data_IF_790317606967
#
_entry.id   IF_790317606967
#
_cell.length_a   1.000
_cell.length_b   1.000
_cell.length_c   1.000
_cell.angle_alpha   90.00
_cell.angle_beta   90.00
_cell.angle_gamma   90.00
#
_symmetry.space_group_name_H-M   'P 1'
#
loop_
_entity.id
_entity.type
_entity.pdbx_description
1 polymer ?
#
# COMPACT_ATOMS: atom_id res chain seq x y z
N UNK A 1 -1.21 19.02 15.95
CA UNK A 1 -2.41 19.14 14.42
C UNK A 1 -4.09 19.49 15.28
N UNK A 2 -4.14 18.15 16.53
CA UNK A 2 -5.21 18.26 16.90
C UNK A 2 -6.14 19.03 17.64
N UNK A 3 -5.07 20.65 17.82
CA UNK A 3 -6.05 21.60 18.66
C UNK A 3 -6.36 22.37 17.84
N UNK A 4 -6.21 22.44 16.46
CA UNK A 4 -6.94 23.45 15.33
C UNK A 4 -7.57 23.28 14.33
N UNK A 5 -7.67 22.18 13.96
CA UNK A 5 -8.50 21.66 12.49
C UNK A 5 -9.08 20.24 12.76
N UNK A 6 -9.94 19.91 13.27
CA UNK A 6 -10.51 18.37 14.06
C UNK A 6 -10.71 17.64 12.39
N UNK A 7 -10.95 18.18 11.50
CA UNK A 7 -11.04 17.58 9.85
C UNK A 7 -9.98 17.23 9.50
N UNK A 8 -8.95 18.16 9.84
CA UNK A 8 -7.66 17.69 9.26
C UNK A 8 -6.93 16.38 9.81
N UNK A 9 -7.39 16.29 10.98
CA UNK A 9 -6.55 15.27 12.12
C UNK A 9 -7.25 14.26 11.72
N UNK A 10 -8.90 13.98 11.97
CA UNK A 10 -9.48 12.71 11.57
C UNK A 10 -8.71 12.40 10.10
N UNK A 11 -8.89 12.51 8.68
CA UNK A 11 -8.35 12.54 7.51
C UNK A 11 -6.91 12.34 7.31
N UNK A 12 -5.93 13.01 8.28
CA UNK A 12 -4.53 12.18 8.85
C UNK A 12 -4.68 11.21 9.50
N UNK A 13 -5.51 10.75 10.38
CA UNK A 13 -5.35 9.51 11.04
C UNK A 13 -6.21 8.36 10.10
N UNK A 14 -7.45 8.57 9.76
CA UNK A 14 -7.70 7.47 8.66
C UNK A 14 -7.09 7.20 7.64
N UNK A 15 -6.11 8.10 6.91
CA UNK A 15 -5.56 8.17 6.11
C UNK A 15 -4.31 7.11 5.82
N UNK A 16 -3.79 7.10 7.25
CA UNK A 16 -2.48 6.39 8.17
C UNK A 16 -3.09 4.95 8.32
N UNK A 17 -4.45 4.45 9.32
CA UNK A 17 -4.66 3.26 9.74
C UNK A 17 -5.81 2.51 8.82
N UNK A 18 -6.29 3.32 7.54
CA UNK A 18 -6.66 2.26 6.43
C UNK A 18 -5.79 1.56 5.47
N UNK A 19 -4.56 2.37 5.17
CA UNK A 19 -3.65 1.35 4.53
C UNK A 19 -3.30 0.44 5.39
N UNK A 20 -2.81 0.67 6.88
CA UNK A 20 -2.36 -0.99 7.93
C UNK A 20 -3.28 -1.54 7.75
N UNK A 21 -4.61 -1.58 7.92
CA UNK A 21 -5.87 -2.17 8.34
C UNK A 21 -5.91 -3.31 6.98
N UNK A 22 -5.99 -2.53 5.83
CA UNK A 22 -6.42 -3.37 4.05
C UNK A 22 -5.73 -4.70 4.09
N UNK A 23 -4.36 -4.74 4.35
CA UNK A 23 -3.98 -6.13 4.14
C UNK A 23 -4.66 -7.37 5.00
N UNK A 24 -4.95 -6.95 6.41
CA UNK A 24 -5.88 -7.64 7.30
C UNK A 24 -6.96 -8.30 6.78
N UNK A 25 -8.20 -6.85 6.37
CA UNK A 25 -9.53 -7.22 5.74
C UNK A 25 -9.76 -7.99 4.19
N UNK A 26 -8.24 -7.61 3.63
CA UNK A 26 -8.27 -8.68 1.91
C UNK A 26 -8.07 -9.55 2.47
N UNK A 27 -7.03 -10.45 3.85
CA UNK A 27 -6.79 -12.05 4.32
C UNK A 27 -7.92 -12.16 4.75
N UNK A 28 -8.50 -11.69 5.47
CA UNK A 28 -9.72 -12.19 6.50
C UNK A 28 -10.85 -12.88 5.26
N UNK A 29 -11.55 -11.76 4.43
CA UNK A 29 -12.20 -12.00 3.43
C UNK A 29 -12.00 -12.71 2.59
N UNK A 30 -10.78 -12.80 2.00
CA UNK A 30 -10.18 -13.73 0.99
C UNK A 30 -9.80 -15.39 1.35
N UNK A 31 -8.98 -15.53 2.33
CA UNK A 31 -8.65 -16.41 3.01
C UNK A 31 -9.48 -16.91 4.44
N UNK A 32 -10.05 -16.26 5.13
CA UNK A 32 -10.85 -16.95 6.03
C UNK A 32 -12.12 -17.12 5.96
N UNK A 33 -12.70 -15.83 5.73
CA UNK A 33 -14.46 -15.97 5.28
C UNK A 33 -14.97 -17.55 4.35
N UNK A 34 -13.82 -17.42 3.21
CA UNK A 34 -14.27 -19.06 2.47
C UNK A 34 -14.01 -19.63 3.27
N UNK A 35 -12.82 -19.93 3.91
CA UNK A 35 -12.16 -21.34 3.86
C UNK A 35 -13.54 -21.53 5.90
N UNK A 36 -13.64 -20.79 6.34
CA UNK A 36 -14.55 -21.62 7.94
C UNK A 36 -16.30 -21.27 7.47
N UNK A 37 -16.79 -19.75 6.74
CA UNK A 37 -18.10 -20.01 6.39
C UNK A 37 -18.56 -20.35 5.25
N UNK A 38 -17.23 -21.03 4.15
CA UNK A 38 -17.63 -21.33 2.79
C UNK A 38 -18.87 -20.33 1.96
N UNK A 39 -18.97 -19.22 2.65
CA UNK A 39 -19.61 -18.19 1.91
C UNK A 39 -18.55 -17.20 0.95
N UNK A 40 -18.84 -16.68 -0.46
CA UNK A 40 -18.08 -16.26 -1.00
C UNK A 40 -18.11 -14.47 -0.57
N UNK A 41 -16.73 -13.41 -0.55
CA UNK A 41 -17.32 -12.32 0.10
C UNK A 41 -17.90 -11.48 -0.91
N UNK A 42 -18.98 -11.66 -1.42
CA UNK A 42 -19.65 -10.56 -2.12
C UNK A 42 -19.89 -9.46 -1.88
N UNK A 43 -20.34 -8.94 -0.53
CA UNK A 43 -19.74 -7.56 -0.24
C UNK A 43 -18.79 -6.79 -0.42
N UNK A 44 -17.70 -7.34 -0.29
CA UNK A 44 -16.39 -7.19 -0.50
C UNK A 44 -16.44 -6.63 -1.98
N UNK A 45 -16.44 -7.80 -2.54
CA UNK A 45 -16.15 -7.48 -4.10
C UNK A 45 -16.98 -6.31 -4.53
N UNK A 46 -18.66 -5.99 -4.26
CA UNK A 46 -19.38 -5.19 -4.39
C UNK A 46 -18.74 -3.64 -4.13
N UNK A 47 -18.48 -3.93 -3.19
CA UNK A 47 -17.22 -2.75 -2.23
C UNK A 47 -16.71 -2.50 -3.56
N UNK A 48 -15.59 -3.02 -3.68
CA UNK A 48 -14.68 -2.73 -4.99
C UNK A 48 -15.17 -2.46 -6.21
N UNK A 49 -16.20 -2.76 -6.75
CA UNK A 49 -17.18 -2.74 -7.89
C UNK A 49 -17.50 -1.39 -8.33
N UNK A 50 -18.24 -0.99 -7.12
CA UNK A 50 -19.09 0.67 -6.58
C UNK A 50 -17.63 1.35 -6.44
N UNK A 51 -16.57 1.13 -6.06
CA UNK A 51 -15.20 2.13 -5.86
C UNK A 51 -15.10 2.38 -7.41
N UNK A 52 -14.73 1.76 -8.44
CA UNK A 52 -14.38 1.73 -9.30
C UNK A 52 -15.14 2.46 -10.71
N UNK A 53 -16.22 1.93 -10.46
CA UNK A 53 -17.93 2.23 -11.07
C UNK A 53 -17.82 3.97 -10.47
N UNK A 54 -17.58 4.35 -9.71
CA UNK A 54 -18.14 5.36 -9.16
C UNK A 54 -17.14 6.50 -9.57
N UNK A 55 -15.35 6.40 -9.85
CA UNK A 55 -14.50 6.70 -10.05
C UNK A 55 -14.65 6.67 -11.85
N UNK A 56 -15.00 5.76 -12.16
CA UNK A 56 -15.32 5.67 -13.41
C UNK A 56 -16.19 6.64 -14.16
N UNK A 57 -17.95 6.76 -13.47
CA UNK A 57 -18.39 7.41 -13.50
C UNK A 57 -18.26 9.00 -13.28
N UNK A 58 -17.35 9.12 -12.64
CA UNK A 58 -17.56 10.75 -12.92
C UNK A 58 -16.28 11.06 -13.97
N UNK A 59 -15.31 9.99 -13.92
CA UNK A 59 -14.48 10.40 -15.11
C UNK A 59 -15.57 10.49 -16.69
N UNK A 60 -16.63 10.15 -16.59
CA UNK A 60 -17.59 9.75 -17.89
C UNK A 60 -18.65 11.49 -17.88
N UNK A 61 -18.57 11.59 -16.19
CA UNK A 61 -19.53 12.94 -16.55
C UNK A 61 -18.58 14.23 -16.98
N UNK A 62 -17.26 14.09 -16.64
CA UNK A 62 -16.69 15.34 -16.81
C UNK A 62 -15.58 15.16 -18.34
N UNK A 63 -15.73 13.89 -19.07
CA UNK A 63 -14.77 13.90 -19.89
C UNK A 63 -15.95 13.82 -21.50
N UNK A 64 -17.12 13.38 -21.21
CA UNK A 64 -18.06 12.51 -21.94
C UNK A 64 -17.60 11.32 -23.26
N UNK A 65 -16.73 11.02 -22.48
CA UNK A 65 -15.49 10.10 -23.74
C UNK A 65 -15.75 8.47 -23.17
N UNK A 66 -16.19 7.99 -24.46
CA UNK A 66 -16.26 6.35 -24.28
C UNK A 66 -14.92 5.56 -23.75
N UNK A 67 -14.18 6.34 -23.15
CA UNK A 67 -12.17 6.35 -22.71
C UNK A 67 -13.07 5.58 -20.99
N UNK A 68 -14.14 5.55 -20.75
CA UNK A 68 -14.81 5.02 -19.52
C UNK A 68 -14.37 4.08 -18.70
N UNK A 69 -14.74 2.94 -19.87
CA UNK A 69 -14.14 1.53 -19.57
C UNK A 69 -12.79 0.91 -19.40
N UNK A 70 -11.73 2.08 -19.93
CA UNK A 70 -10.24 2.20 -19.35
C UNK A 70 -10.30 2.62 -18.27
N UNK A 71 -10.70 3.44 -17.68
CA UNK A 71 -10.51 4.11 -16.44
C UNK A 71 -11.04 2.96 -15.37
N UNK A 72 -12.44 2.24 -15.73
CA UNK A 72 -12.83 1.26 -14.86
C UNK A 72 -11.82 0.12 -14.59
N UNK A 73 -11.54 -0.36 -15.94
CA UNK A 73 -10.06 -1.80 -15.70
C UNK A 73 -8.70 -0.88 -15.12
N UNK A 74 -8.56 0.05 -15.19
CA UNK A 74 -7.43 1.66 -14.94
C UNK A 74 -7.78 1.10 -13.49
N UNK A 75 -8.74 1.69 -12.73
CA UNK A 75 -8.67 1.31 -11.35
C UNK A 75 -9.24 0.01 -10.47
N UNK A 76 -9.61 -1.22 -10.99
CA UNK A 76 -9.29 -2.05 -10.73
C UNK A 76 -8.04 -2.93 -11.35
N UNK A 77 -7.01 -2.87 -11.55
CA UNK A 77 -5.80 -3.38 -11.77
C UNK A 77 -4.79 -1.90 -10.82
N UNK A 78 -5.24 -0.83 -10.41
CA UNK A 78 -4.64 -0.10 -9.64
C UNK A 78 -4.70 -0.81 -8.08
N UNK A 79 -6.12 -1.13 -8.07
CA UNK A 79 -6.53 -1.44 -6.48
C UNK A 79 -5.99 -2.46 -6.40
N UNK A 80 -5.74 -3.93 -7.25
CA UNK A 80 -5.13 -5.02 -7.68
C UNK A 80 -3.48 -5.02 -7.08
N UNK A 81 -2.90 -3.57 -7.46
CA UNK A 81 -1.66 -3.48 -7.37
C UNK A 81 -1.28 -2.57 -5.80
N UNK A 82 -2.29 -1.89 -5.50
CA UNK A 82 -1.76 -1.25 -4.46
C UNK A 82 -2.31 -2.42 -3.32
N UNK A 83 -3.47 -3.36 -3.23
CA UNK A 83 -3.44 -3.91 -2.57
C UNK A 83 -2.25 -5.01 -2.38
N UNK A 84 -1.71 -5.24 -3.76
CA UNK A 84 -0.51 -6.44 -3.18
C UNK A 84 0.57 -6.32 -2.94
N UNK A 85 1.25 -4.64 -3.06
CA UNK A 85 2.11 -4.08 -2.38
C UNK A 85 2.36 -3.70 -0.87
N UNK A 86 1.22 -4.05 -0.52
CA UNK A 86 1.20 -3.55 1.18
C UNK A 86 1.56 -4.94 1.95
N UNK A 87 0.96 -5.91 1.71
CA UNK A 87 1.89 -7.10 2.30
C UNK A 87 3.60 -7.19 2.07
N UNK A 88 3.81 -6.39 0.60
CA UNK A 88 5.40 -6.66 0.57
C UNK A 88 6.06 -5.93 1.22
N UNK A 89 5.31 -4.23 1.46
CA UNK A 89 5.68 -3.45 2.28
C UNK A 89 5.75 -3.97 3.46
N UNK A 90 4.91 -4.51 4.39
CA UNK A 90 4.63 -5.63 5.62
C UNK A 90 6.13 -6.21 5.84
N UNK A 91 6.62 -7.11 4.72
CA UNK A 91 7.73 -7.96 5.03
C UNK A 91 9.10 -7.29 4.58
N UNK A 92 8.74 -6.59 4.16
CA UNK A 92 10.04 -5.58 3.69
C UNK A 92 10.66 -4.20 4.12
N UNK A 93 9.25 -3.75 5.19
CA UNK A 93 9.61 -2.65 6.40
C UNK A 93 10.81 -2.74 7.07
N UNK A 94 11.42 -3.87 7.80
CA UNK A 94 12.24 -4.28 8.52
C UNK A 94 13.53 -4.35 8.20
N UNK A 95 13.83 -4.18 6.78
CA UNK A 95 15.08 -3.75 6.02
C UNK A 95 15.48 -2.21 6.21
N UNK A 96 15.66 -1.35 7.55
CA UNK A 96 16.37 -0.52 7.10
C UNK A 96 17.36 0.27 6.47
N UNK A 97 17.78 -0.14 5.56
CA UNK A 97 18.56 -0.07 4.21
C UNK A 97 17.95 0.59 3.12
N UNK A 98 16.60 1.37 3.54
CA UNK A 98 15.66 1.95 2.41
C UNK A 98 16.31 3.27 2.76
N UNK A 99 17.36 3.10 1.50
CA UNK A 99 18.11 5.04 1.59
C UNK A 99 19.93 4.41 1.33
N UNK A 100 20.07 5.74 0.94
CA UNK A 100 21.90 5.63 0.61
C UNK A 100 22.16 5.87 2.12
N UNK A 101 21.97 5.57 3.13
CA UNK A 101 22.51 5.74 4.32
C UNK A 101 23.15 4.86 4.86
N UNK A 102 24.70 4.49 4.65
CA UNK A 102 25.15 3.33 5.10
C UNK A 102 24.63 3.05 6.49
N UNK A 103 24.46 1.89 6.75
CA UNK A 103 24.25 0.76 7.90
C UNK A 103 25.50 1.48 8.48
N UNK A 104 25.20 0.96 10.46
CA UNK A 104 26.31 0.65 11.00
C UNK A 104 27.70 0.05 10.85
N UNK A 105 26.60 -1.05 10.43
CA UNK A 105 27.38 -2.34 9.32
C UNK A 105 28.80 -2.05 8.21
N UNK A 106 27.67 -1.28 7.21
CA UNK A 106 28.83 -0.81 6.03
C UNK A 106 30.13 -0.11 6.37
N UNK A 107 29.38 0.91 7.28
CA UNK A 107 30.39 1.40 7.95
C UNK A 107 32.04 0.73 8.71
N UNK A 108 31.87 -0.21 9.35
CA UNK A 108 32.24 -1.02 9.98
C UNK A 108 32.90 -2.06 8.84
N UNK A 109 32.29 -2.51 7.91
CA UNK A 109 32.95 -2.61 6.88
C UNK A 109 34.14 -1.84 6.14
N UNK A 110 33.77 -0.91 6.11
CA UNK A 110 34.60 -0.04 5.48
C UNK A 110 36.10 0.62 6.43
N UNK A 111 35.70 0.90 7.55
CA UNK A 111 36.99 1.12 8.24
C UNK A 111 37.90 -0.38 8.33
N UNK A 112 37.18 -1.59 8.40
CA UNK A 112 38.21 -2.55 8.14
C UNK A 112 38.72 -3.12 6.98
N UNK A 113 38.75 -2.28 5.88
CA UNK A 113 39.42 -2.23 4.48
C UNK A 113 40.37 -0.96 4.50
N UNK A 114 39.73 -0.11 5.59
CA UNK A 114 40.96 0.99 5.31
C UNK A 114 41.85 0.59 6.15
N UNK A 115 41.65 0.06 7.34
CA UNK A 115 42.30 -0.68 8.56
C UNK A 115 43.42 -1.32 8.19
N UNK A 116 43.20 -2.02 6.85
CA UNK A 116 43.75 -2.96 5.97
C UNK A 116 44.60 -2.69 5.00
N UNK A 117 44.13 -1.70 4.48
CA UNK A 117 45.22 -0.91 3.37
C UNK A 117 46.46 0.06 3.93
N UNK A 118 45.71 0.70 5.35
CA UNK A 118 46.60 1.09 5.90
C UNK A 118 47.84 0.35 7.05
N UNK A 119 48.11 -0.62 7.07
CA UNK A 119 48.27 -1.80 7.66
C UNK A 119 49.79 -2.49 6.87
N UNK A 120 49.04 -2.32 5.09
CA UNK A 120 49.86 -3.03 3.74
C UNK A 120 50.71 -2.40 3.34
N UNK A 121 50.53 -0.72 3.60
CA UNK A 121 51.24 0.22 2.94
C UNK A 121 52.53 0.35 4.14
#
# INVERSE_FOLDING_TARGET
>A
MWKKEPFAALTFYMGLVVPIAAPVVVVYNFIYVPLFYQVFPMTYLVGILSMALLMSAVQLMLRKSTTWLFGFLFCLFYEAVLLWQMPVAWFTFWKSTWGTRMTPSDKLEQQKKRNKMEKAS
#
